data_IF_813817232147
#
_entry.id   IF_813817232147
#
_cell.length_a   1.000
_cell.length_b   1.000
_cell.length_c   1.000
_cell.angle_alpha   90.00
_cell.angle_beta   90.00
_cell.angle_gamma   90.00
#
_symmetry.space_group_name_H-M   'P 1'
#
loop_
_entity.id
_entity.type
_entity.pdbx_description
1 polymer ?
#
# COMPACT_ATOMS: atom_id res chain seq x y z
N UNK A 1 18.56 46.67 26.66
CA UNK A 1 19.41 45.65 25.87
C UNK A 1 19.18 44.38 26.50
N UNK A 2 18.14 43.86 26.94
CA UNK A 2 18.48 42.21 27.65
C UNK A 2 17.08 41.55 27.30
N UNK A 3 15.83 42.24 27.27
CA UNK A 3 15.25 41.60 26.94
C UNK A 3 14.86 40.96 25.67
N UNK A 4 15.47 41.57 24.49
CA UNK A 4 15.51 41.05 23.24
C UNK A 4 16.51 39.85 23.07
N UNK A 5 17.48 39.69 23.79
CA UNK A 5 17.91 38.39 23.75
C UNK A 5 17.57 37.13 24.60
N UNK A 6 16.65 37.42 25.31
CA UNK A 6 15.92 36.42 26.50
C UNK A 6 14.85 35.68 25.21
N UNK A 7 14.24 37.07 24.43
CA UNK A 7 12.98 36.10 23.72
C UNK A 7 13.46 35.87 22.78
N UNK A 8 14.84 35.76 22.05
CA UNK A 8 15.76 35.08 20.69
C UNK A 8 16.33 33.70 21.53
N UNK A 9 16.68 33.79 22.36
CA UNK A 9 16.77 32.67 23.28
C UNK A 9 15.52 31.43 23.41
N UNK A 10 14.70 32.17 23.86
CA UNK A 10 13.30 31.37 24.43
C UNK A 10 12.79 30.33 22.59
N UNK A 11 13.27 31.38 21.67
CA UNK A 11 12.21 30.98 20.61
C UNK A 11 13.23 29.86 20.26
N UNK A 12 14.69 29.46 20.63
CA UNK A 12 15.39 29.03 19.82
C UNK A 12 15.53 27.60 20.44
N UNK A 13 14.84 27.43 21.83
CA UNK A 13 14.59 25.79 22.13
C UNK A 13 13.63 25.00 22.24
N UNK A 14 12.37 25.70 21.44
CA UNK A 14 11.39 24.55 21.40
C UNK A 14 11.16 24.07 19.65
N UNK A 15 12.24 23.45 19.20
CA UNK A 15 11.87 22.50 18.15
C UNK A 15 11.50 21.30 18.71
N UNK A 16 10.66 20.48 19.31
CA UNK A 16 11.04 19.38 19.29
C UNK A 16 10.84 18.47 18.39
N UNK A 17 11.29 17.47 18.02
CA UNK A 17 11.37 16.79 16.57
C UNK A 17 9.84 15.47 17.11
N UNK A 18 9.41 15.80 16.35
CA UNK A 18 7.95 15.42 16.37
C UNK A 18 8.52 14.22 15.37
N UNK A 19 7.66 13.02 16.17
CA UNK A 19 7.71 11.69 15.26
C UNK A 19 7.21 11.63 14.33
N UNK A 20 8.54 11.47 13.44
CA UNK A 20 7.50 11.41 11.84
C UNK A 20 6.79 10.14 11.48
N UNK A 21 5.47 10.07 11.87
CA UNK A 21 4.35 9.02 11.26
C UNK A 21 5.00 8.57 10.11
N UNK A 22 5.25 7.69 9.92
CA UNK A 22 5.60 7.30 8.07
C UNK A 22 4.15 7.25 7.97
N UNK A 23 4.30 7.70 6.89
CA UNK A 23 2.98 8.16 6.24
C UNK A 23 2.67 6.02 5.43
N UNK A 24 1.66 5.82 5.25
CA UNK A 24 1.37 4.86 4.60
C UNK A 24 1.58 5.18 2.99
N UNK A 25 2.66 5.13 2.20
CA UNK A 25 2.51 4.84 0.85
C UNK A 25 2.02 4.06 -0.34
N UNK A 26 0.82 3.33 0.17
CA UNK A 26 0.31 2.55 -0.15
C UNK A 26 -1.33 2.52 0.86
N UNK A 27 -2.24 1.98 -0.14
CA UNK A 27 -3.98 1.83 0.35
C UNK A 27 -3.86 0.25 0.83
N UNK A 28 -3.30 -0.19 0.05
CA UNK A 28 -3.25 -1.77 0.29
C UNK A 28 -2.00 -2.60 -0.07
N UNK A 29 -1.55 -3.01 0.89
CA UNK A 29 -0.47 -4.16 1.10
C UNK A 29 -0.79 -6.11 1.26
N UNK A 30 -0.33 -6.17 0.22
CA UNK A 30 -0.38 -7.70 0.18
C UNK A 30 1.43 -8.36 0.51
N UNK A 31 1.29 -9.05 2.04
CA UNK A 31 2.43 -9.46 2.34
C UNK A 31 3.22 -10.78 2.18
N UNK A 32 4.16 -10.81 1.87
CA UNK A 32 4.67 -12.92 1.55
C UNK A 32 4.23 -13.42 0.84
N UNK A 33 3.54 -13.26 -0.08
CA UNK A 33 2.95 -14.08 -1.00
C UNK A 33 3.87 -14.85 -2.12
N UNK A 34 3.57 -15.83 -2.45
CA UNK A 34 4.72 -16.26 -3.99
C UNK A 34 3.43 -15.63 -5.08
N UNK A 35 4.04 -14.17 -5.80
CA UNK A 35 3.64 -13.57 -6.48
C UNK A 35 3.82 -14.44 -8.11
N UNK A 36 2.88 -14.40 -8.78
CA UNK A 36 2.52 -15.08 -9.73
C UNK A 36 2.22 -13.83 -11.30
N UNK A 37 3.27 -13.72 -12.01
CA UNK A 37 2.72 -13.00 -12.96
C UNK A 37 3.59 -13.80 -14.22
N UNK A 38 2.29 -14.31 -14.93
CA UNK A 38 2.35 -14.97 -16.46
C UNK A 38 3.40 -14.06 -17.34
N UNK A 39 2.68 -12.66 -17.23
CA UNK A 39 3.11 -11.76 -18.57
C UNK A 39 4.50 -11.13 -18.35
N UNK A 40 5.07 -11.46 -16.79
CA UNK A 40 6.58 -10.72 -16.98
C UNK A 40 7.32 -12.20 -16.40
N UNK A 41 6.85 -13.55 -16.55
CA UNK A 41 6.97 -14.63 -15.97
C UNK A 41 7.85 -14.77 -14.62
N UNK A 42 7.17 -13.25 -13.51
CA UNK A 42 7.73 -13.54 -12.31
C UNK A 42 6.72 -14.90 -11.46
N UNK A 43 7.68 -15.40 -10.57
CA UNK A 43 7.46 -16.06 -9.96
C UNK A 43 8.29 -16.39 -8.55
N UNK A 44 8.29 -15.18 -7.78
CA UNK A 44 9.06 -15.27 -6.42
C UNK A 44 7.82 -14.52 -5.24
N UNK A 45 8.48 -15.06 -3.72
CA UNK A 45 7.83 -14.36 -2.84
C UNK A 45 8.08 -12.88 -2.63
N UNK A 46 6.85 -12.31 -2.87
CA UNK A 46 7.35 -10.66 -2.73
C UNK A 46 5.75 -9.96 -2.31
N UNK A 47 6.51 -8.78 -1.75
CA UNK A 47 4.91 -8.16 -1.84
C UNK A 47 4.40 -6.97 -2.81
N UNK A 48 3.41 -6.86 -2.66
CA UNK A 48 2.49 -6.30 -3.60
C UNK A 48 2.00 -4.96 -2.90
N UNK A 49 1.90 -3.52 -3.24
CA UNK A 49 1.40 -2.51 -2.68
C UNK A 49 0.12 -1.86 -3.83
N UNK A 50 -0.30 -1.74 -3.04
CA UNK A 50 -1.78 -1.02 -4.30
C UNK A 50 -1.98 0.24 -4.36
N UNK A 51 -2.08 1.54 -5.19
CA UNK A 51 -2.41 2.70 -4.39
C UNK A 51 -3.28 3.28 -5.94
N UNK A 52 -4.61 3.65 -5.19
CA UNK A 52 -5.63 3.61 -5.78
C UNK A 52 -6.36 2.88 -6.74
N UNK A 53 -6.18 2.90 -7.76
CA UNK A 53 -6.42 1.81 -8.48
C UNK A 53 -5.84 0.70 -9.36
N UNK A 54 -4.48 0.86 -8.96
CA UNK A 54 -3.31 0.36 -9.62
C UNK A 54 -2.43 -0.53 -8.71
N UNK A 55 -1.45 -1.45 -8.82
CA UNK A 55 -0.70 -2.10 -8.90
C UNK A 55 0.86 -1.11 -8.53
N UNK A 56 1.64 -0.76 -7.53
CA UNK A 56 2.22 0.49 -7.76
C UNK A 56 3.51 -0.06 -7.41
N UNK A 57 3.70 -1.33 -6.85
CA UNK A 57 4.97 -1.82 -6.29
C UNK A 57 4.69 -3.32 -6.36
N UNK A 58 5.76 -4.37 -6.76
CA UNK A 58 6.29 -5.27 -6.34
C UNK A 58 7.25 -5.39 -6.01
N UNK A 59 7.74 -6.09 -4.96
CA UNK A 59 9.05 -6.08 -4.00
C UNK A 59 9.00 -7.07 -3.32
N UNK A 60 10.39 -7.34 -3.07
CA UNK A 60 10.79 -8.48 -2.26
C UNK A 60 11.03 -7.34 -0.51
N UNK A 61 10.83 -6.22 -0.62
CA UNK A 61 11.39 -4.65 0.49
C UNK A 61 10.24 -4.75 1.13
N UNK A 62 10.55 -4.49 2.60
CA UNK A 62 9.35 -4.17 3.41
C UNK A 62 8.47 -2.64 2.79
N UNK A 63 7.52 -3.14 3.12
CA UNK A 63 6.23 -1.98 2.25
C UNK A 63 4.95 -1.69 3.38
N UNK A 64 4.58 -0.56 3.74
CA UNK A 64 3.54 -0.41 4.54
C UNK A 64 2.00 0.07 3.23
N UNK A 65 1.17 0.07 4.33
CA UNK A 65 -0.05 0.71 3.74
C UNK A 65 -1.12 0.84 4.54
N UNK A 66 -2.20 1.26 4.37
CA UNK A 66 -3.57 1.60 4.81
C UNK A 66 -4.17 0.62 5.39
N UNK A 67 -4.06 -0.47 4.83
CA UNK A 67 -4.70 -1.96 5.16
C UNK A 67 -3.45 -2.63 4.69
N UNK A 68 -3.33 -3.89 5.52
CA UNK A 68 -2.29 -4.71 5.45
C UNK A 68 -3.32 -6.34 5.26
N UNK A 69 -2.37 -7.12 4.07
CA UNK A 69 -2.81 -8.68 3.92
C UNK A 69 -1.91 -9.50 3.96
N UNK A 70 -1.94 -9.91 5.02
CA UNK A 70 -0.94 -11.25 4.86
C UNK A 70 -0.79 -12.78 4.09
N UNK A 71 -0.55 -12.59 3.43
CA UNK A 71 -0.52 -13.78 2.36
C UNK A 71 0.55 -14.96 2.56
N UNK A 72 1.42 -15.16 3.44
CA UNK A 72 2.37 -15.77 3.57
C UNK A 72 1.93 -17.64 3.43
N UNK A 73 2.91 -18.41 2.74
CA UNK A 73 2.14 -19.50 2.16
C UNK A 73 1.26 -19.60 0.97
N UNK A 74 0.62 -18.27 0.55
CA UNK A 74 -0.46 -18.27 -0.30
C UNK A 74 0.28 -17.84 -1.67
N UNK A 75 -0.80 -18.00 -2.66
CA UNK A 75 -0.37 -17.51 -3.68
C UNK A 75 -1.10 -16.20 -3.90
N UNK A 76 -0.51 -14.69 -4.68
CA UNK A 76 -0.85 -13.94 -5.17
C UNK A 76 -0.54 -13.85 -6.65
N UNK A 77 -1.76 -13.51 -7.36
CA UNK A 77 -1.83 -13.91 -9.10
C UNK A 77 -2.96 -12.74 -8.92
N UNK A 78 -3.12 -12.19 -10.63
CA UNK A 78 -4.11 -11.58 -11.68
C UNK A 78 -5.14 -12.51 -11.19
N UNK A 79 -6.58 -11.50 -11.30
CA UNK A 79 -8.36 -11.89 -10.65
C UNK A 79 -8.11 -12.42 -11.87
N UNK A 80 -8.85 -13.88 -12.26
CA UNK A 80 -9.25 -14.77 -13.14
C UNK A 80 -10.26 -13.71 -14.04
N UNK A 81 -10.40 -13.89 -15.37
CA UNK A 81 -11.48 -13.61 -15.80
C UNK A 81 -12.11 -14.56 -16.40
N UNK A 82 -13.41 -14.61 -16.15
CA UNK A 82 -14.62 -15.67 -16.62
C UNK A 82 -14.53 -15.35 -17.89
N UNK A 83 -14.67 -16.04 -19.01
CA UNK A 83 -15.23 -15.52 -20.58
C UNK A 83 -16.45 -16.48 -20.94
N UNK A 84 -16.86 -16.98 -20.21
CA UNK A 84 -17.86 -17.86 -20.54
C UNK A 84 -19.04 -17.40 -19.68
N UNK A 85 -19.04 -16.61 -18.53
CA UNK A 85 -20.41 -16.11 -17.99
C UNK A 85 -21.57 -15.48 -19.09
N UNK A 86 -22.47 -16.41 -18.94
CA UNK A 86 -23.75 -15.82 -19.69
C UNK A 86 -24.52 -15.08 -18.97
N UNK A 87 -24.53 -13.44 -18.70
CA UNK A 87 -25.30 -13.42 -17.87
C UNK A 87 -26.82 -13.09 -17.85
N UNK A 88 -27.31 -13.75 -17.71
CA UNK A 88 -28.75 -13.89 -18.09
C UNK A 88 -29.42 -12.98 -17.19
N UNK A 89 -29.47 -11.76 -17.76
CA UNK A 89 -30.54 -10.55 -16.86
C UNK A 89 -31.68 -11.09 -17.19
N UNK A 90 -32.07 -11.70 -15.89
CA UNK A 90 -33.23 -12.29 -15.59
C UNK A 90 -34.33 -10.70 -15.91
N UNK A 91 -35.56 -10.96 -17.30
CA UNK A 91 -36.31 -10.05 -18.02
C UNK A 91 -37.47 -9.30 -16.07
N UNK A 92 -37.13 -8.66 -15.62
CA UNK A 92 -37.57 -8.12 -14.80
C UNK A 92 -38.88 -7.38 -15.64
N UNK A 93 -39.95 -7.89 -14.85
CA UNK A 93 -41.75 -7.29 -16.27
C UNK A 93 -41.93 -7.88 -17.28
N UNK A 94 -42.58 -8.86 -17.01
CA UNK A 94 -44.38 -8.91 -17.92
C UNK A 94 -45.55 -9.26 -16.43
#
# INVERSE_FOLDING_TARGET
MTIRVLISAFLLSLVLPAPAVAQDAYDVVILGGRVMDPETGRDEIANVGILDDRIQAITTDDIRGRRTIDASGQIVAPGFIDILANMRLDRAAH
#
